data_IF_509021676056
#
_entry.id   IF_509021676056
#
_cell.length_a   1.000
_cell.length_b   1.000
_cell.length_c   1.000
_cell.angle_alpha   90.00
_cell.angle_beta   90.00
_cell.angle_gamma   90.00
#
_symmetry.space_group_name_H-M   'P 1'
#
loop_
_entity.id
_entity.type
_entity.pdbx_description
1 polymer ?
#
# COMPACT_ATOMS: atom_id res chain seq x y z
N UNK A 1 -58.35 -28.45 22.27
CA UNK A 1 -57.93 -28.12 23.59
C UNK A 1 -56.73 -27.80 23.46
N UNK A 2 -56.12 -26.03 22.57
CA UNK A 2 -54.43 -25.79 22.60
C UNK A 2 -54.47 -25.42 24.14
N UNK A 3 -52.71 -25.99 24.30
CA UNK A 3 -52.04 -25.21 25.34
C UNK A 3 -51.81 -23.84 25.01
N UNK A 4 -51.76 -23.09 25.47
CA UNK A 4 -51.07 -21.57 25.05
C UNK A 4 -49.43 -21.60 25.31
N UNK A 5 -48.90 -21.74 24.30
CA UNK A 5 -47.22 -20.97 24.31
C UNK A 5 -47.11 -20.15 25.44
N UNK A 6 -46.39 -20.50 26.69
CA UNK A 6 -45.80 -19.28 27.75
C UNK A 6 -44.77 -18.87 26.97
N UNK A 7 -44.46 -17.07 26.87
CA UNK A 7 -44.09 -16.20 26.54
C UNK A 7 -42.97 -16.55 27.62
N UNK A 8 -41.87 -17.23 27.53
CA UNK A 8 -40.85 -16.66 28.31
C UNK A 8 -40.18 -15.76 28.03
N UNK A 9 -40.16 -14.75 28.85
CA UNK A 9 -39.68 -13.33 29.20
C UNK A 9 -38.21 -13.56 29.94
N UNK A 10 -37.32 -13.37 29.09
CA UNK A 10 -35.81 -13.50 29.37
C UNK A 10 -35.47 -13.15 30.73
N UNK A 11 -35.16 -13.79 31.89
CA UNK A 11 -34.46 -12.98 32.97
C UNK A 11 -33.88 -11.50 32.60
N UNK A 12 -34.83 -10.64 33.79
CA UNK A 12 -34.25 -9.09 33.56
C UNK A 12 -32.33 -8.76 33.77
N UNK A 13 -31.78 -10.01 33.94
CA UNK A 13 -30.60 -9.83 34.45
C UNK A 13 -29.81 -9.68 33.03
N UNK A 14 -30.29 -10.75 31.92
CA UNK A 14 -29.61 -10.65 30.85
C UNK A 14 -28.74 -9.34 29.92
N UNK A 15 -29.93 -8.64 29.65
CA UNK A 15 -29.62 -7.30 29.24
C UNK A 15 -28.80 -6.42 30.14
N UNK A 16 -28.84 -6.73 31.41
CA UNK A 16 -27.71 -5.85 32.25
C UNK A 16 -26.73 -6.36 32.02
N UNK A 17 -26.27 -7.85 31.67
CA UNK A 17 -24.94 -8.35 31.27
C UNK A 17 -24.38 -7.63 29.97
N UNK A 18 -25.24 -7.62 29.07
CA UNK A 18 -25.06 -7.06 27.73
C UNK A 18 -24.21 -5.81 28.14
N UNK A 19 -24.85 -4.89 28.31
CA UNK A 19 -24.59 -3.18 28.82
C UNK A 19 -23.25 -3.14 29.90
N UNK A 20 -23.33 -4.11 30.54
CA UNK A 20 -22.01 -4.01 31.17
C UNK A 20 -20.61 -4.76 30.25
N UNK A 21 -21.15 -5.47 29.19
CA UNK A 21 -19.70 -5.64 28.33
C UNK A 21 -20.01 -4.78 27.26
N UNK A 22 -21.08 -4.22 27.08
CA UNK A 22 -20.89 -3.05 26.10
C UNK A 22 -19.33 -1.84 26.32
N UNK A 23 -20.42 -1.60 27.78
CA UNK A 23 -19.50 -0.46 28.74
C UNK A 23 -17.78 -0.91 29.08
N UNK A 24 -17.60 -2.21 29.24
CA UNK A 24 -16.14 -2.56 29.36
C UNK A 24 -15.65 -3.01 27.76
N UNK A 25 -16.37 -3.20 27.39
CA UNK A 25 -15.66 -2.95 25.64
C UNK A 25 -15.16 -1.61 25.07
N UNK A 26 -16.12 -0.54 25.56
CA UNK A 26 -15.63 0.74 25.43
C UNK A 26 -14.66 1.53 25.99
N UNK A 27 -14.78 0.97 27.79
CA UNK A 27 -13.37 1.48 28.50
C UNK A 27 -12.02 0.64 28.44
N UNK A 28 -11.94 -0.49 27.22
CA UNK A 28 -10.39 -1.26 27.05
C UNK A 28 -9.84 0.07 26.32
N UNK A 29 -9.05 0.82 26.29
CA UNK A 29 -8.22 1.80 26.07
C UNK A 29 -7.60 0.93 24.64
N UNK A 30 -8.22 1.54 23.36
CA UNK A 30 -7.17 1.01 22.41
C UNK A 30 -5.45 0.93 22.34
N UNK A 31 -5.67 -0.59 22.42
CA UNK A 31 -3.73 -0.84 21.96
C UNK A 31 -3.54 0.25 21.13
N UNK A 32 -2.28 0.64 21.33
CA UNK A 32 -2.02 1.73 20.87
C UNK A 32 -1.14 1.06 19.75
N UNK A 33 -2.10 1.31 18.26
CA UNK A 33 -1.49 0.77 17.27
C UNK A 33 0.31 0.28 16.67
N UNK A 34 0.81 -0.82 17.05
CA UNK A 34 1.63 -0.82 17.34
C UNK A 34 2.28 -0.37 15.78
N UNK A 35 3.25 -0.03 15.16
CA UNK A 35 3.63 0.25 13.79
C UNK A 35 4.29 -0.64 13.37
N UNK A 36 3.82 -0.82 11.99
CA UNK A 36 4.93 -1.30 10.69
C UNK A 36 6.28 -0.96 11.27
N UNK A 37 7.16 -1.23 11.63
CA UNK A 37 8.89 -0.93 11.71
C UNK A 37 9.06 -0.21 10.56
N UNK A 38 9.60 0.88 11.11
CA UNK A 38 10.29 1.90 9.78
C UNK A 38 11.03 0.97 9.48
N UNK A 39 11.65 1.22 7.94
CA UNK A 39 12.62 0.18 7.33
C UNK A 39 13.93 0.54 7.75
N UNK A 40 14.83 -0.57 8.13
CA UNK A 40 15.87 0.07 8.77
C UNK A 40 17.21 0.26 7.78
N UNK A 41 16.57 0.91 6.97
CA UNK A 41 17.91 1.45 6.24
C UNK A 41 17.89 3.14 6.34
N UNK A 42 19.14 3.34 5.83
CA UNK A 42 19.16 5.21 5.83
C UNK A 42 18.26 5.73 5.40
N UNK A 43 17.61 5.25 4.06
CA UNK A 43 16.76 5.97 3.42
C UNK A 43 15.55 5.02 3.87
N UNK A 44 14.47 6.37 4.14
CA UNK A 44 13.15 6.13 4.56
C UNK A 44 11.98 5.71 3.63
N UNK A 45 11.64 7.25 2.82
CA UNK A 45 10.81 6.76 2.13
C UNK A 45 10.97 7.99 0.47
N UNK A 46 10.19 7.95 -0.61
CA UNK A 46 10.44 8.93 -1.72
C UNK A 46 10.58 10.47 -1.08
N UNK A 47 11.50 11.35 -1.62
CA UNK A 47 11.79 12.73 -1.00
C UNK A 47 10.83 13.43 -1.30
N UNK A 48 10.31 14.09 -0.31
CA UNK A 48 9.36 15.77 -0.69
C UNK A 48 7.70 14.71 -0.84
N UNK A 49 7.80 13.91 -0.35
CA UNK A 49 6.73 13.07 -0.84
C UNK A 49 5.35 13.89 -0.29
N UNK A 50 4.95 14.58 -1.17
CA UNK A 50 3.51 15.88 -1.04
C UNK A 50 2.59 14.96 -0.60
N UNK A 51 2.01 15.95 -0.08
CA UNK A 51 0.41 15.93 0.67
C UNK A 51 -0.78 16.72 -0.28
N UNK A 52 -1.26 16.24 -1.11
CA UNK A 52 -2.47 17.26 -1.45
C UNK A 52 -2.59 17.97 -2.68
N UNK A 53 -2.61 17.63 -3.79
CA UNK A 53 -3.19 18.95 -5.16
C UNK A 53 -4.02 19.24 -5.35
N UNK A 54 -4.91 20.22 -5.86
CA UNK A 54 -6.43 20.43 -5.97
C UNK A 54 -6.26 20.30 -7.59
N UNK A 55 -6.79 19.27 -8.20
CA UNK A 55 -6.94 19.18 -9.50
C UNK A 55 -7.38 17.72 -10.18
N UNK A 56 -7.51 18.22 -11.68
CA UNK A 56 -7.59 17.15 -12.58
C UNK A 56 -6.55 16.65 -13.31
N UNK A 57 -5.29 17.18 -12.99
CA UNK A 57 -3.93 17.28 -13.86
C UNK A 57 -2.62 17.01 -12.54
N UNK A 58 -1.93 16.66 -13.12
CA UNK A 58 -0.68 16.30 -12.14
C UNK A 58 -0.57 18.00 -11.32
N UNK A 59 -0.68 18.27 -10.31
CA UNK A 59 -0.21 19.38 -9.12
C UNK A 59 1.44 19.06 -9.38
N UNK A 60 2.12 20.22 -8.54
CA UNK A 60 3.62 20.09 -8.26
C UNK A 60 3.82 19.45 -7.39
N UNK A 61 2.83 18.92 -6.72
CA UNK A 61 2.86 17.80 -5.37
C UNK A 61 2.36 16.80 -5.56
N UNK A 62 2.22 15.99 -7.26
CA UNK A 62 2.24 14.91 -7.13
C UNK A 62 2.87 14.45 -7.37
N UNK A 63 3.10 13.06 -7.01
CA UNK A 63 4.24 11.99 -7.31
C UNK A 63 4.04 11.43 -8.75
N UNK A 64 4.56 12.01 -9.45
CA UNK A 64 4.65 10.88 -10.63
C UNK A 64 4.92 9.45 -11.15
N UNK A 65 4.28 8.71 -11.63
CA UNK A 65 4.65 7.23 -12.22
C UNK A 65 4.34 6.86 -13.06
N UNK A 66 5.37 6.07 -13.84
CA UNK A 66 5.46 5.67 -14.95
C UNK A 66 5.38 3.84 -14.72
N UNK A 67 4.87 3.25 -15.73
CA UNK A 67 4.92 2.16 -16.08
C UNK A 67 5.28 1.38 -16.79
N UNK A 68 6.41 0.37 -17.16
CA UNK A 68 6.69 -0.66 -18.25
C UNK A 68 7.00 -1.96 -17.90
N UNK A 69 6.42 -2.29 -19.26
CA UNK A 69 6.59 -3.69 -19.23
C UNK A 69 8.00 -4.58 -19.98
N UNK A 70 9.21 -4.78 -19.53
CA UNK A 70 9.74 -5.32 -20.14
C UNK A 70 9.64 -6.68 -20.75
N UNK A 71 8.90 -7.75 -20.54
CA UNK A 71 8.55 -8.69 -21.49
C UNK A 71 6.65 -8.62 -21.93
N UNK A 72 6.97 -7.90 -22.65
CA UNK A 72 5.44 -7.37 -23.81
C UNK A 72 4.18 -8.48 -23.93
N UNK A 73 5.59 -10.02 -24.10
CA UNK A 73 4.47 -10.97 -24.74
C UNK A 73 3.67 -11.63 -23.73
N UNK A 74 4.09 -11.66 -21.69
CA UNK A 74 3.09 -12.05 -20.80
C UNK A 74 1.99 -10.58 -20.38
N UNK A 75 2.57 -9.21 -20.18
CA UNK A 75 1.48 -7.73 -19.92
C UNK A 75 2.02 -7.27 -20.82
N UNK A 76 1.02 -6.49 -21.58
CA UNK A 76 1.40 -5.46 -22.67
C UNK A 76 1.56 -3.94 -22.00
N UNK A 77 2.69 -3.03 -22.28
CA UNK A 77 2.77 -1.68 -21.66
C UNK A 77 0.99 -1.35 -21.55
N UNK A 78 -0.01 -1.38 -22.39
CA UNK A 78 -1.18 -0.87 -22.18
C UNK A 78 -1.75 -1.41 -20.65
N UNK A 79 -1.68 -2.70 -21.07
CA UNK A 79 -2.27 -3.61 -19.84
C UNK A 79 -1.72 -3.69 -18.75
N UNK A 80 -0.57 -2.96 -18.33
CA UNK A 80 0.13 -2.79 -16.66
C UNK A 80 -0.07 -1.65 -16.54
N UNK A 81 0.10 -0.37 -17.51
CA UNK A 81 -0.38 0.80 -17.41
C UNK A 81 -1.87 1.12 -17.25
N UNK A 82 -2.73 0.43 -17.61
CA UNK A 82 -4.23 0.69 -17.18
C UNK A 82 -4.56 -0.07 -15.84
N UNK A 83 -3.32 -1.38 -15.43
CA UNK A 83 -3.89 -2.30 -14.51
C UNK A 83 -3.37 -1.38 -12.81
N UNK A 84 -2.47 -0.88 -12.99
CA UNK A 84 -1.14 0.29 -12.02
C UNK A 84 -2.33 1.19 -11.62
N UNK A 85 -2.84 2.02 -12.81
CA UNK A 85 -3.16 3.24 -12.70
C UNK A 85 -4.87 3.45 -11.59
N UNK A 86 -5.22 1.71 -12.12
CA UNK A 86 -6.84 1.27 -11.53
C UNK A 86 -6.49 1.23 -10.11
N UNK A 87 -5.34 0.41 -9.92
CA UNK A 87 -5.23 -0.03 -8.41
C UNK A 87 -4.36 1.06 -7.56
N UNK A 88 -3.39 2.24 -8.11
CA UNK A 88 -3.43 3.49 -7.17
C UNK A 88 -4.25 4.48 -7.21
N UNK A 89 -5.18 5.08 -8.37
CA UNK A 89 -5.84 5.95 -8.27
C UNK A 89 -7.55 5.91 -8.37
N UNK A 90 -7.91 4.76 -9.28
CA UNK A 90 -8.90 4.87 -8.98
C UNK A 90 -10.76 3.70 -8.61
N UNK A 91 -9.86 2.58 -7.46
CA UNK A 91 -10.41 1.93 -6.54
C UNK A 91 -11.36 2.18 -5.98
N UNK A 92 -11.51 3.79 -5.75
CA UNK A 92 -12.42 4.84 -4.84
C UNK A 92 -11.78 4.98 -4.03
N UNK A 93 -12.59 5.57 -2.49
CA UNK A 93 -12.10 5.77 -1.40
C UNK A 93 -11.95 5.17 -0.54
N UNK A 94 -10.50 5.13 -0.04
CA UNK A 94 -9.96 3.99 1.78
C UNK A 94 -9.58 2.97 0.90
N UNK A 95 -9.59 2.45 -0.43
CA UNK A 95 -8.77 1.33 -1.44
C UNK A 95 -7.84 1.74 -2.03
N UNK A 96 -7.36 2.67 -2.16
CA UNK A 96 -6.05 3.19 -3.23
C UNK A 96 -5.47 4.13 -1.83
N UNK A 97 -4.25 4.35 -2.41
CA UNK A 97 -3.12 5.23 -1.28
C UNK A 97 -3.52 6.93 -2.07
N UNK A 98 -4.51 6.85 -2.97
CA UNK A 98 -5.30 8.55 -3.20
C UNK A 98 -7.04 8.50 -2.49
N UNK A 99 -6.75 9.67 -1.43
CA UNK A 99 -7.98 10.18 -0.78
C UNK A 99 -8.67 9.66 0.60
N UNK A 100 -9.30 10.17 1.39
CA UNK A 100 -9.88 11.48 1.35
C UNK A 100 -9.82 12.09 2.69
N UNK A 101 -9.01 13.18 2.64
CA UNK A 101 -9.05 13.72 4.14
C UNK A 101 -7.29 13.77 4.74
N UNK A 102 -6.70 14.59 4.78
CA UNK A 102 -5.28 14.83 5.64
C UNK A 102 -3.76 13.95 5.50
N UNK A 103 -4.17 12.96 4.59
CA UNK A 103 -3.55 11.83 4.52
C UNK A 103 -2.85 10.90 3.19
N UNK A 104 -3.06 11.93 2.58
CA UNK A 104 -2.87 11.54 0.41
C UNK A 104 -1.74 11.74 0.06
N UNK A 105 -1.53 10.81 -0.54
CA UNK A 105 -0.24 10.70 -1.32
C UNK A 105 -1.30 10.78 -3.13
N UNK A 106 -0.45 11.74 -3.70
CA UNK A 106 -1.33 12.07 -4.78
C UNK A 106 -0.36 11.35 -5.77
N UNK A 107 -0.73 10.30 -6.48
CA UNK A 107 -0.03 9.51 -6.70
C UNK A 107 -0.39 10.00 -8.72
N UNK A 108 -0.15 10.33 -9.89
CA UNK A 108 0.14 11.05 -10.62
C UNK A 108 0.16 9.96 -12.09
N UNK A 109 -0.47 9.07 -12.74
CA UNK A 109 0.09 8.08 -13.91
C UNK A 109 0.65 9.14 -14.86
N UNK A 110 1.29 8.44 -15.35
CA UNK A 110 2.33 9.11 -16.82
C UNK A 110 1.29 8.67 -18.55
N UNK A 111 1.50 9.60 -19.07
CA UNK A 111 0.43 9.36 -20.33
C UNK A 111 1.34 8.48 -21.12
N UNK A 112 2.44 7.57 -20.94
CA UNK A 112 2.86 6.47 -21.93
C UNK A 112 3.44 5.63 -21.00
N UNK A 113 4.35 4.78 -21.43
CA UNK A 113 5.36 3.93 -20.92
C UNK A 113 6.92 4.66 -20.57
N UNK A 114 7.47 4.12 -19.49
CA UNK A 114 8.72 5.02 -19.11
C UNK A 114 9.45 5.27 -20.26
N UNK A 115 9.69 4.02 -20.93
CA UNK A 115 11.18 4.82 -22.03
C UNK A 115 10.61 5.38 -23.12
N UNK A 116 9.09 5.72 -23.53
CA UNK A 116 8.90 6.95 -24.45
C UNK A 116 9.13 7.93 -24.15
N UNK A 117 9.59 8.41 -22.75
CA UNK A 117 9.87 9.82 -22.54
C UNK A 117 11.84 9.86 -22.34
N UNK A 118 12.22 11.46 -22.91
CA UNK A 118 13.56 11.32 -22.67
C UNK A 118 14.02 11.09 -21.90
N UNK A 119 15.37 10.94 -21.53
CA UNK A 119 16.21 10.95 -20.25
C UNK A 119 16.01 11.96 -19.36
N UNK A 120 15.70 13.18 -20.00
CA UNK A 120 15.53 14.65 -18.94
C UNK A 120 14.42 14.85 -18.52
N UNK A 121 13.02 14.35 -19.22
CA UNK A 121 12.07 14.01 -18.66
C UNK A 121 11.75 13.16 -17.67
N UNK A 122 12.26 11.22 -17.83
CA UNK A 122 12.03 10.25 -17.17
C UNK A 122 13.08 10.70 -15.76
N UNK A 123 13.85 11.85 -15.76
CA UNK A 123 14.58 11.96 -14.44
C UNK A 123 13.77 12.52 -13.44
N UNK A 124 12.50 13.56 -14.31
CA UNK A 124 11.49 13.95 -13.02
C UNK A 124 10.31 13.06 -12.78
N UNK A 125 10.47 11.73 -12.90
CA UNK A 125 9.62 10.78 -12.59
C UNK A 125 9.90 10.29 -11.66
N UNK A 126 9.32 10.33 -10.17
CA UNK A 126 9.87 9.99 -8.74
C UNK A 126 9.63 8.08 -9.19
N UNK A 127 8.74 7.92 -9.40
CA UNK A 127 8.31 6.62 -9.41
C UNK A 127 8.63 5.77 -10.61
N UNK A 128 8.82 4.26 -11.09
CA UNK A 128 8.86 3.81 -12.22
C UNK A 128 8.28 2.19 -11.83
N UNK A 129 7.29 1.40 -12.24
CA UNK A 129 6.81 0.53 -12.35
C UNK A 129 7.07 -0.78 -13.19
N UNK A 130 7.47 -2.13 -13.14
CA UNK A 130 9.03 -2.54 -13.99
C UNK A 130 7.92 -3.89 -13.84
N UNK A 131 7.09 -4.51 -14.89
CA UNK A 131 6.91 -5.67 -14.95
C UNK A 131 7.87 -6.84 -15.87
N UNK A 132 8.05 -7.70 -14.90
CA UNK A 132 9.19 -8.77 -16.16
C UNK A 132 8.70 -10.28 -15.25
N UNK A 133 9.84 -11.07 -16.34
CA UNK A 133 9.27 -12.11 -16.04
C UNK A 133 10.37 -12.73 -14.73
N UNK A 134 11.27 -12.28 -14.67
CA UNK A 134 12.26 -12.19 -13.50
C UNK A 134 13.04 -10.76 -13.24
N UNK A 135 12.78 -10.65 -11.98
CA UNK A 135 14.11 -9.42 -11.33
C UNK A 135 15.03 -10.15 -10.35
N UNK A 136 15.23 -11.74 -10.34
CA UNK A 136 16.01 -12.03 -9.32
C UNK A 136 17.55 -11.47 -9.31
N UNK A 137 18.23 -10.41 -10.27
CA UNK A 137 19.69 -10.25 -10.50
C UNK A 137 19.33 -8.29 -9.68
N UNK A 138 18.21 -8.07 -9.26
CA UNK A 138 17.94 -6.91 -8.64
C UNK A 138 17.10 -6.83 -7.77
N UNK A 139 16.20 -7.48 -7.54
CA UNK A 139 15.40 -8.09 -6.12
C UNK A 139 16.59 -8.56 -5.64
N UNK A 140 16.88 -9.35 -5.72
CA UNK A 140 17.63 -10.61 -5.27
C UNK A 140 16.55 -11.84 -4.67
N UNK A 141 16.95 -13.16 -4.35
CA UNK A 141 16.03 -14.58 -4.33
C UNK A 141 15.51 -15.10 -5.62
N UNK A 142 14.78 -16.13 -5.09
CA UNK A 142 14.54 -17.27 -7.02
C UNK A 142 14.46 -16.11 -7.85
N UNK A 143 15.18 -16.71 -9.20
CA UNK A 143 14.20 -16.67 -10.23
C UNK A 143 12.83 -16.22 -10.84
N UNK A 144 12.54 -15.48 -10.95
CA UNK A 144 10.82 -15.46 -11.29
C UNK A 144 9.82 -15.57 -10.22
N UNK A 145 10.50 -15.06 -8.98
CA UNK A 145 8.96 -14.96 -7.69
C UNK A 145 9.60 -14.10 -7.01
N UNK A 146 10.42 -12.96 -6.96
CA UNK A 146 10.88 -12.05 -5.94
C UNK A 146 10.33 -10.92 -6.63
N UNK A 147 9.43 -9.82 -5.99
CA UNK A 147 9.12 -8.57 -6.08
C UNK A 147 10.05 -7.73 -5.11
N UNK A 148 9.88 -6.60 -5.30
CA UNK A 148 10.99 -5.37 -4.62
C UNK A 148 10.66 -3.84 -5.07
N UNK A 149 10.63 -3.36 -3.91
CA UNK A 149 11.28 -1.81 -4.27
C UNK A 149 12.74 -1.84 -4.29
N UNK A 150 13.11 -0.97 -5.26
CA UNK A 150 14.97 -0.38 -5.17
C UNK A 150 14.72 1.07 -4.98
N UNK A 151 15.05 1.76 -4.02
CA UNK A 151 15.44 3.18 -3.69
C UNK A 151 16.83 3.66 -4.25
N UNK A 152 16.90 4.87 -5.18
CA UNK A 152 18.02 5.41 -5.80
C UNK A 152 17.69 7.20 -5.11
N UNK A 153 19.28 7.60 -5.76
CA UNK A 153 19.88 8.69 -5.28
C UNK A 153 19.30 9.03 -4.11
N UNK A 154 19.96 9.08 -2.86
CA UNK A 154 19.80 9.89 -1.34
C UNK A 154 19.62 10.92 -1.43
N UNK A 155 18.78 11.16 -1.18
CA UNK A 155 18.45 12.98 -0.81
C UNK A 155 18.39 13.29 0.90
N UNK A 156 19.80 14.37 1.26
CA UNK A 156 19.64 14.50 2.88
C UNK A 156 18.39 15.45 2.92
N UNK A 157 17.71 15.11 3.97
CA UNK A 157 16.55 15.50 4.56
C UNK A 157 16.85 16.66 6.43
N UNK A 158 17.55 17.13 6.26
CA UNK A 158 17.81 18.03 7.11
C UNK A 158 16.68 18.35 8.60
N UNK A 159 15.49 18.21 8.08
CA UNK A 159 14.77 18.38 9.03
C UNK A 159 14.25 17.98 9.77
N UNK A 160 14.30 16.09 9.23
CA UNK A 160 13.66 14.78 10.09
C UNK A 160 15.25 14.15 10.03
N UNK A 161 16.06 14.63 9.66
CA UNK A 161 17.54 13.84 10.04
C UNK A 161 17.50 12.64 9.47
N UNK A 162 17.60 12.53 8.67
CA UNK A 162 17.56 11.27 7.60
C UNK A 162 17.52 11.66 6.28
N UNK A 163 17.75 10.28 5.50
CA UNK A 163 18.30 10.23 3.52
C UNK A 163 16.75 9.81 3.61
N UNK A 164 16.11 10.44 2.00
CA UNK A 164 14.97 10.24 1.45
C UNK A 164 15.55 9.72 0.16
N UNK A 165 14.71 9.07 -0.63
CA UNK A 165 14.70 8.80 -2.37
C UNK A 165 14.52 9.47 -3.02
N UNK A 166 15.43 10.06 -3.91
CA UNK A 166 14.44 11.00 -5.28
C UNK A 166 13.86 9.75 -5.97
N UNK A 167 14.16 8.85 -6.37
CA UNK A 167 13.68 7.84 -7.09
C UNK A 167 12.97 5.96 -6.35
N UNK A 168 12.38 6.03 -6.67
CA UNK A 168 11.93 4.33 -6.53
C UNK A 168 11.57 3.49 -7.73
N UNK A 169 12.05 2.20 -7.68
CA UNK A 169 11.75 1.31 -8.70
C UNK A 169 11.19 0.63 -7.92
N UNK A 170 9.36 0.04 -8.56
CA UNK A 170 8.96 -1.00 -7.96
C UNK A 170 8.86 -2.70 -9.25
N UNK A 171 9.38 -3.15 -8.87
CA UNK A 171 9.90 -4.32 -9.79
C UNK A 171 9.01 -5.46 -9.43
N UNK A 172 7.68 -5.63 -10.31
CA UNK A 172 6.66 -7.06 -10.28
C UNK A 172 7.13 -8.12 -11.44
N UNK A 173 6.98 -9.57 -10.89
CA UNK A 173 7.34 -10.47 -11.32
C UNK A 173 5.70 -11.26 -11.55
N UNK A 174 5.84 -11.21 -13.25
CA UNK A 174 4.18 -11.92 -13.60
C UNK A 174 3.92 -13.07 -12.52
N UNK A 175 4.45 -13.94 -12.35
CA UNK A 175 4.17 -15.09 -11.81
C UNK A 175 3.93 -15.06 -10.36
N UNK A 176 4.22 -13.73 -9.94
CA UNK A 176 3.54 -13.99 -8.31
C UNK A 176 2.85 -12.37 -8.26
N UNK A 177 3.89 -11.16 -8.00
CA UNK A 177 2.94 -9.95 -7.84
C UNK A 177 2.83 -8.92 -9.21
N UNK A 178 3.42 -9.38 -10.43
CA UNK A 178 2.75 -9.12 -11.39
C UNK A 178 1.39 -9.34 -12.26
N UNK A 179 0.87 -10.10 -11.64
CA UNK A 179 -0.39 -10.80 -12.08
C UNK A 179 -1.49 -9.65 -12.11
N UNK A 180 -2.45 -9.12 -13.13
CA UNK A 180 -3.25 -8.43 -13.46
C UNK A 180 -4.91 -8.71 -13.02
N UNK A 181 -4.57 -9.44 -11.65
CA UNK A 181 -5.82 -9.69 -10.64
C UNK A 181 -5.77 -9.02 -9.17
N UNK A 182 -6.11 -9.58 -8.15
CA UNK A 182 -6.33 -9.02 -6.98
C UNK A 182 -5.03 -9.39 -6.17
N UNK A 183 -4.17 -10.29 -6.35
CA UNK A 183 -3.09 -10.57 -5.63
C UNK A 183 -1.88 -10.19 -6.32
N UNK A 184 -1.80 -9.23 -7.91
CA UNK A 184 -1.14 -8.93 -8.27
C UNK A 184 -1.57 -6.99 -7.80
N UNK A 185 -3.04 -6.69 -7.72
CA UNK A 185 -3.55 -5.50 -6.58
C UNK A 185 -2.48 -5.43 -5.46
N UNK A 186 -2.89 -7.01 -4.49
CA UNK A 186 -2.24 -6.89 -3.35
C UNK A 186 -0.60 -6.64 -3.23
N UNK A 187 0.54 -7.18 -4.41
CA UNK A 187 1.78 -6.67 -4.48
C UNK A 187 1.93 -5.23 -4.97
N UNK A 188 1.41 -5.16 -5.74
CA UNK A 188 1.16 -3.58 -6.18
C UNK A 188 1.23 -2.09 -5.15
N UNK A 189 0.13 -2.61 -4.28
CA UNK A 189 -0.06 -1.60 -3.11
C UNK A 189 0.80 -1.88 -1.84
N UNK A 190 1.54 -3.45 -1.61
CA UNK A 190 2.22 -3.96 -0.31
C UNK A 190 3.82 -2.72 -1.28
N UNK A 191 3.99 -3.54 -2.30
CA UNK A 191 5.22 -2.28 -2.68
C UNK A 191 5.10 -0.96 -2.57
N UNK A 192 4.25 -0.36 -3.16
CA UNK A 192 3.78 0.95 -3.05
C UNK A 192 4.06 1.37 -1.28
N UNK A 193 3.34 0.43 -0.36
CA UNK A 193 3.33 0.86 0.93
C UNK A 193 5.26 0.96 0.94
N UNK A 194 6.30 0.18 0.52
CA UNK A 194 7.98 0.31 0.81
C UNK A 194 7.88 1.47 -0.07
N UNK A 195 7.69 1.76 -0.82
CA UNK A 195 8.03 3.29 -1.69
C UNK A 195 7.95 4.13 -0.70
N UNK A 196 6.65 3.99 0.17
CA UNK A 196 6.27 5.16 0.84
C UNK A 196 7.14 4.79 2.59
N UNK A 197 8.39 3.91 3.04
CA UNK A 197 8.68 3.98 3.86
C UNK A 197 8.38 3.01 5.02
N UNK A 198 7.09 2.36 4.70
CA UNK A 198 6.56 0.62 5.35
C UNK A 198 7.24 -0.15 5.16
N UNK A 199 8.58 -0.72 6.54
CA UNK A 199 8.49 -2.15 6.58
C UNK A 199 7.98 -3.14 6.39
N UNK A 200 7.62 -4.39 5.99
CA UNK A 200 6.85 -5.55 6.16
C UNK A 200 6.84 -5.67 7.94
N UNK A 201 5.74 -6.19 7.83
CA UNK A 201 5.30 -6.10 9.21
C UNK A 201 4.97 -7.94 9.60
N UNK A 202 4.98 -8.27 10.63
CA UNK A 202 4.99 -9.99 10.96
C UNK A 202 3.62 -9.93 12.02
N UNK A 203 3.58 -9.25 12.71
CA UNK A 203 2.69 -8.77 14.32
C UNK A 203 1.19 -8.59 13.78
N UNK A 204 0.77 -8.75 12.75
CA UNK A 204 -0.87 -8.84 12.50
C UNK A 204 -1.47 -7.79 12.87
N UNK A 205 -0.89 -7.14 13.37
CA UNK A 205 -1.61 -6.17 14.78
C UNK A 205 -1.57 -4.86 14.37
N UNK A 206 -2.22 -3.38 14.60
CA UNK A 206 -3.56 -3.99 13.86
C UNK A 206 -3.15 -4.41 12.14
N UNK A 207 -4.42 -4.99 11.89
CA UNK A 207 -4.34 -5.36 10.48
C UNK A 207 -3.91 -4.80 9.34
N UNK A 208 -2.73 -4.46 8.27
CA UNK A 208 -1.77 -4.39 7.35
C UNK A 208 -1.75 -5.34 6.00
N UNK A 209 -1.73 -4.42 5.34
CA UNK A 209 -1.46 -5.03 3.80
C UNK A 209 0.52 -5.42 3.96
N UNK A 210 0.91 -4.78 4.80
CA UNK A 210 2.29 -5.31 4.89
C UNK A 210 2.16 -6.30 5.63
N UNK A 211 1.36 -6.87 6.01
CA UNK A 211 1.61 -8.23 6.75
C UNK A 211 0.71 -9.14 6.20
N UNK A 212 -0.21 -9.02 4.62
CA UNK A 212 -1.15 -10.07 4.16
C UNK A 212 -0.51 -11.23 3.62
N UNK A 213 -1.67 -12.05 4.11
CA UNK A 213 -1.83 -13.19 3.26
C UNK A 213 -1.61 -13.57 1.53
N UNK A 214 -2.37 -12.41 1.00
CA UNK A 214 -2.41 -12.31 -0.47
C UNK A 214 -0.86 -12.15 -0.84
N UNK A 215 -0.13 -11.62 -0.20
CA UNK A 215 1.13 -10.99 -0.54
C UNK A 215 2.47 -12.65 0.06
N UNK A 216 2.19 -13.10 0.80
CA UNK A 216 2.74 -14.24 1.62
C UNK A 216 3.24 -14.22 2.74
N UNK A 217 2.27 -13.18 3.39
CA UNK A 217 2.81 -13.25 5.25
C UNK A 217 1.42 -13.92 5.92
N UNK A 218 1.98 -14.15 7.10
CA UNK A 218 1.79 -14.69 8.39
C UNK A 218 0.11 -14.90 8.79
N UNK A 219 -0.39 -13.68 8.24
CA UNK A 219 -1.74 -13.21 8.79
C UNK A 219 -3.20 -13.88 8.22
N UNK A 220 -3.48 -15.21 8.72
CA UNK A 220 -4.11 -15.95 8.45
C UNK A 220 -5.82 -15.77 8.25
N UNK A 221 -6.27 -14.46 8.81
CA UNK A 221 -7.55 -13.84 8.83
C UNK A 221 -7.63 -12.55 8.42
N UNK A 222 -6.25 -12.40 7.58
CA UNK A 222 -6.14 -11.18 6.62
C UNK A 222 -5.89 -11.04 5.24
N UNK A 223 -7.13 -10.94 4.33
CA UNK A 223 -7.23 -11.36 2.89
C UNK A 223 -7.57 -10.11 1.90
N UNK A 224 -7.03 -8.54 2.88
CA UNK A 224 -7.34 -7.52 1.98
C UNK A 224 -5.84 -7.27 1.10
N UNK A 225 -6.16 -6.90 0.09
CA UNK A 225 -5.42 -6.28 -0.94
C UNK A 225 -5.34 -4.57 -1.40
N UNK A 226 -6.02 -4.33 -0.46
CA UNK A 226 -5.51 -2.53 -0.32
C UNK A 226 -5.31 -2.60 0.59
N UNK A 227 -4.76 -1.05 0.91
CA UNK A 227 -4.07 -0.44 1.97
C UNK A 227 -5.07 -0.27 3.26
N UNK A 228 -4.81 -1.19 4.66
CA UNK A 228 -5.83 -0.49 5.34
C UNK A 228 -5.38 1.13 6.46
N UNK A 229 -6.67 1.33 6.73
CA UNK A 229 -6.60 2.73 7.99
C UNK A 229 -4.86 2.31 8.89
N UNK A 230 -4.71 1.29 9.32
CA UNK A 230 -3.21 1.17 9.89
C UNK A 230 -2.16 1.25 8.99
N UNK A 231 -1.90 1.25 7.76
CA UNK A 231 -0.85 1.36 6.16
C UNK A 231 -0.93 2.96 6.61
N UNK A 232 -2.16 3.60 6.03
CA UNK A 232 -2.36 4.84 6.36
C UNK A 232 -1.24 6.05 7.36
N UNK A 233 -1.87 5.34 8.87
CA UNK A 233 -1.25 5.79 9.83
C UNK A 233 0.19 5.85 9.65
N UNK A 234 0.74 4.63 9.49
CA UNK A 234 1.84 4.15 9.46
C UNK A 234 2.74 5.18 8.51
N UNK A 235 2.39 5.60 7.11
CA UNK A 235 3.23 6.53 6.40
C UNK A 235 3.25 7.94 7.19
N UNK A 236 2.15 7.99 7.32
CA UNK A 236 2.12 9.52 8.64
C UNK A 236 3.35 9.36 9.49
N UNK A 237 3.33 8.49 10.16
CA UNK A 237 4.43 8.16 11.12
C UNK A 237 5.95 8.18 10.83
N UNK A 238 6.05 8.20 9.23
CA UNK A 238 7.56 7.47 8.71
C UNK A 238 7.73 8.87 8.04
N UNK A 239 7.24 9.66 7.84
CA UNK A 239 7.00 11.42 7.00
C UNK A 239 7.19 12.51 7.95
N UNK A 240 7.03 12.48 9.04
CA UNK A 240 7.05 13.49 10.28
C UNK A 240 8.00 13.56 11.36
#
# INVERSE_FOLDING_TARGET
MSKPHSDERLPAWVPVIWVAVLLAALLVPADPARAAQPNPSSTKHLHNMHYNSVGSSAGTYDEQFCIESHDTSKVSNSAGRAFVNETLTQMGSGRVWDGLGDWRIDLWPTASNCTSYSASTRAGIEIEVHYGWDWSGICGGTTGYYNCVVHDNPVWDAAHNHYDSQWAYVYLVFSSGGRLDTTGRAFINHEFGHVFGLADDSNCSPPSLMSSTIVGYNCSTWTNWYPSPADFQWVLGVQG
#
